data_IF_162805131706
#
_entry.id   IF_162805131706
#
_cell.length_a   1.000
_cell.length_b   1.000
_cell.length_c   1.000
_cell.angle_alpha   90.00
_cell.angle_beta   90.00
_cell.angle_gamma   90.00
#
_symmetry.space_group_name_H-M   'P 1'
#
loop_
_entity.id
_entity.type
_entity.pdbx_description
1 polymer ?
#
# COMPACT_ATOMS: atom_id res chain seq x y z
N UNK A 1 40.85 12.44 12.61
CA UNK A 1 40.46 11.05 11.30
C UNK A 1 39.09 11.35 10.95
N UNK A 2 38.49 12.08 10.08
CA UNK A 2 36.78 12.11 9.77
C UNK A 2 36.59 11.41 9.12
N UNK A 3 35.58 9.53 10.01
CA UNK A 3 34.83 8.93 8.96
C UNK A 3 34.15 9.42 7.63
N UNK A 4 34.48 8.43 6.44
CA UNK A 4 34.26 8.94 5.21
C UNK A 4 32.42 9.49 5.35
N UNK A 5 31.92 10.02 5.25
CA UNK A 5 30.81 10.33 4.99
C UNK A 5 30.09 9.41 3.63
N UNK A 6 29.47 8.54 4.24
CA UNK A 6 28.48 7.35 3.39
C UNK A 6 27.50 8.59 2.43
N UNK A 7 27.68 8.69 1.58
CA UNK A 7 26.91 8.86 0.63
C UNK A 7 25.93 7.89 0.56
N UNK A 8 24.42 8.07 0.31
CA UNK A 8 23.64 7.67 -0.52
C UNK A 8 23.69 6.95 -1.71
N UNK A 9 23.99 5.85 -2.33
CA UNK A 9 24.00 6.50 -3.93
C UNK A 9 22.73 7.00 -4.60
N UNK A 10 21.31 6.96 -3.86
CA UNK A 10 20.45 7.57 -4.68
C UNK A 10 20.31 8.90 -4.09
N UNK A 11 20.88 9.38 -3.48
CA UNK A 11 20.74 10.75 -2.91
C UNK A 11 19.77 11.88 -3.91
N UNK A 12 20.55 11.77 -5.02
CA UNK A 12 20.04 13.02 -6.11
C UNK A 12 18.99 12.70 -6.88
N UNK A 13 18.50 10.75 -6.39
CA UNK A 13 17.07 10.74 -7.55
C UNK A 13 16.62 10.73 -6.64
N UNK A 14 15.24 10.79 -7.67
CA UNK A 14 13.86 11.24 -7.14
C UNK A 14 13.31 10.06 -6.76
N UNK A 15 12.69 10.02 -5.75
CA UNK A 15 11.83 8.61 -4.95
C UNK A 15 10.86 7.58 -6.03
N UNK A 16 10.87 6.81 -6.44
CA UNK A 16 10.72 6.08 -7.42
C UNK A 16 9.64 4.65 -6.94
N UNK A 17 9.06 4.12 -7.80
CA UNK A 17 8.78 2.50 -7.39
C UNK A 17 7.68 1.96 -8.72
N UNK A 18 8.18 1.35 -9.14
CA UNK A 18 8.28 0.50 -10.42
C UNK A 18 9.35 -0.65 -10.61
N UNK A 19 9.23 -1.19 -12.20
CA UNK A 19 9.82 -1.64 -12.35
C UNK A 19 11.40 -1.50 -12.85
N UNK A 20 12.42 -2.52 -12.06
CA UNK A 20 14.27 -1.76 -12.27
C UNK A 20 14.38 -1.48 -10.45
N UNK A 21 14.70 -0.23 -10.37
CA UNK A 21 15.86 -0.81 -8.94
C UNK A 21 14.95 0.69 -8.12
N UNK A 22 14.08 0.95 -7.47
CA UNK A 22 13.01 1.56 -7.11
C UNK A 22 14.16 2.21 -5.91
N UNK A 23 13.71 3.60 -5.52
CA UNK A 23 14.44 4.65 -4.73
C UNK A 23 13.21 5.06 -3.67
N UNK A 24 14.12 4.48 -2.57
CA UNK A 24 13.64 5.36 -1.11
C UNK A 24 13.52 6.75 -0.89
N UNK A 25 12.31 6.83 0.00
CA UNK A 25 12.82 8.70 0.32
C UNK A 25 13.91 9.03 0.71
N UNK A 26 14.80 8.26 1.45
CA UNK A 26 16.00 8.41 2.06
C UNK A 26 17.15 8.30 0.96
N UNK A 27 16.99 7.86 -0.59
CA UNK A 27 17.78 7.92 -1.19
C UNK A 27 18.41 6.22 -1.52
N UNK A 28 17.88 4.87 -0.95
CA UNK A 28 17.71 3.92 -0.64
C UNK A 28 17.38 3.49 -1.56
N UNK A 29 18.36 2.15 -2.28
CA UNK A 29 17.32 1.43 -3.29
C UNK A 29 16.54 0.04 -2.33
N UNK A 30 15.78 0.11 -3.22
CA UNK A 30 14.52 -1.55 -2.87
C UNK A 30 15.21 -2.49 -3.77
N UNK A 31 15.63 -3.47 -3.32
CA UNK A 31 15.17 -4.98 -4.06
C UNK A 31 13.81 -5.49 -3.19
N UNK A 32 12.71 -5.63 -3.91
CA UNK A 32 11.95 -6.05 -3.12
C UNK A 32 11.76 -7.81 -2.90
N UNK A 33 12.01 -8.64 -2.06
CA UNK A 33 11.63 -10.25 -2.10
C UNK A 33 10.31 -10.84 -2.33
N UNK A 34 10.14 -11.70 -3.17
CA UNK A 34 9.15 -12.27 -3.59
C UNK A 34 8.05 -11.55 -5.02
N UNK A 35 6.82 -11.33 -4.58
CA UNK A 35 6.12 -10.83 -5.26
C UNK A 35 5.28 -9.85 -5.15
N UNK A 36 5.35 -8.30 -5.83
CA UNK A 36 5.28 -7.06 -4.95
C UNK A 36 4.18 -6.68 -6.08
N UNK A 37 2.54 -5.71 -5.33
CA UNK A 37 1.68 -5.15 -5.75
C UNK A 37 1.76 -3.39 -5.65
N UNK A 38 1.86 -2.45 -6.37
CA UNK A 38 1.66 -0.88 -5.95
C UNK A 38 0.65 -0.83 -5.39
N UNK A 39 0.63 0.13 -4.38
CA UNK A 39 -0.85 0.17 -3.90
C UNK A 39 -0.46 2.09 -3.55
N UNK A 40 -1.71 2.30 -3.69
CA UNK A 40 -1.64 4.10 -3.24
C UNK A 40 -0.60 4.25 -2.12
N UNK A 41 0.03 5.07 -2.13
CA UNK A 41 0.23 6.09 -0.87
C UNK A 41 -0.98 6.73 0.51
N UNK A 42 -0.18 6.26 1.47
CA UNK A 42 -1.39 6.96 3.07
C UNK A 42 -2.53 5.32 3.05
N UNK A 43 -2.26 4.45 3.41
CA UNK A 43 -2.86 3.66 3.43
C UNK A 43 -2.82 3.75 5.31
N UNK A 44 -4.02 3.66 5.97
CA UNK A 44 -3.86 3.49 7.71
C UNK A 44 -4.05 1.89 8.07
N UNK A 45 -5.07 1.04 7.19
CA UNK A 45 -4.91 0.21 7.82
C UNK A 45 -4.59 -1.44 6.58
N UNK A 46 -4.45 -2.35 7.29
CA UNK A 46 -4.49 -3.55 6.10
C UNK A 46 -5.05 -4.55 7.29
N UNK A 47 -5.70 -5.51 6.41
CA UNK A 47 -6.60 -6.61 6.44
C UNK A 47 -6.03 -7.85 5.63
N UNK A 48 -5.98 -9.25 6.30
CA UNK A 48 -5.84 -10.08 5.36
C UNK A 48 -6.85 -10.84 5.95
N UNK A 49 -7.81 -11.65 4.45
CA UNK A 49 -8.58 -12.63 4.54
C UNK A 49 -8.27 -13.99 5.64
N UNK A 50 -9.03 -14.52 6.04
CA UNK A 50 -8.87 -15.46 7.03
C UNK A 50 -7.92 -17.31 5.65
N UNK A 51 -8.60 -16.92 4.65
CA UNK A 51 -7.88 -17.85 3.30
C UNK A 51 -6.64 -17.02 3.06
N UNK A 52 -5.85 -15.77 3.13
CA UNK A 52 -5.11 -15.48 2.77
C UNK A 52 -5.26 -15.05 1.65
N UNK A 53 -6.06 -15.09 0.42
CA UNK A 53 -6.24 -15.27 -0.53
C UNK A 53 -6.38 -13.82 -1.23
N UNK A 54 -6.42 -12.96 0.05
CA UNK A 54 -6.97 -11.11 -0.10
C UNK A 54 -6.12 -10.65 0.56
N UNK A 55 -5.54 -9.46 0.14
CA UNK A 55 -5.82 -8.34 1.31
C UNK A 55 -6.35 -6.88 0.81
N UNK A 56 -6.72 -6.02 2.04
CA UNK A 56 -7.35 -4.81 1.79
C UNK A 56 -6.95 -4.36 2.59
N UNK A 57 -6.28 -2.81 1.85
CA UNK A 57 -5.65 -1.49 2.41
C UNK A 57 -6.61 -0.51 2.48
N UNK A 58 -6.84 0.11 3.38
CA UNK A 58 -7.71 1.14 3.67
C UNK A 58 -6.72 2.38 3.49
N UNK A 59 -7.51 3.40 3.09
CA UNK A 59 -7.26 4.97 2.66
C UNK A 59 -8.41 5.73 3.41
N UNK A 60 -8.04 7.14 3.49
CA UNK A 60 -8.87 8.25 3.69
C UNK A 60 -10.09 8.05 2.32
N UNK A 61 -11.03 7.78 2.65
CA UNK A 61 -11.95 7.75 1.63
C UNK A 61 -12.18 6.36 0.14
N UNK A 62 -11.60 5.76 0.36
CA UNK A 62 -10.98 4.21 -0.59
C UNK A 62 -10.28 3.32 0.58
N UNK A 63 -10.76 2.33 -0.39
CA UNK A 63 -10.34 0.50 -0.26
C UNK A 63 -8.97 0.48 -1.59
N UNK A 64 -8.48 -0.56 -1.26
CA UNK A 64 -7.86 -1.08 -2.11
C UNK A 64 -7.79 -2.71 -1.85
N UNK A 65 -8.06 -3.84 -2.56
CA UNK A 65 -8.15 -4.91 -2.69
C UNK A 65 -6.84 -5.43 -3.39
N UNK A 66 -6.12 -6.67 -2.97
CA UNK A 66 -5.04 -6.97 -3.65
C UNK A 66 -5.26 -8.85 -3.41
N UNK A 67 -5.44 -9.28 -4.87
CA UNK A 67 -5.20 -10.58 -4.44
C UNK A 67 -3.97 -10.73 -4.44
N UNK A 68 -3.59 -12.16 -3.29
CA UNK A 68 -2.50 -12.53 -2.98
C UNK A 68 -1.88 -13.68 -3.45
N UNK A 69 -2.78 -14.03 -4.67
CA UNK A 69 -2.06 -15.45 -5.17
C UNK A 69 -0.99 -14.30 -6.38
N UNK A 70 -1.61 -13.61 -6.70
CA UNK A 70 -0.95 -12.98 -7.52
C UNK A 70 -0.94 -11.10 -7.21
N UNK A 71 -0.43 -10.63 -6.70
CA UNK A 71 -0.01 -9.39 -6.24
C UNK A 71 0.25 -8.35 -7.42
N UNK A 72 -0.20 -8.47 -8.33
CA UNK A 72 -0.08 -7.29 -9.78
C UNK A 72 -0.29 -5.71 -9.62
N UNK A 73 -1.93 -5.74 -9.26
CA UNK A 73 -2.15 -4.26 -9.13
C UNK A 73 -3.37 -4.47 -8.03
N UNK A 74 -3.98 -3.24 -7.60
CA UNK A 74 -4.84 -2.83 -6.42
C UNK A 74 -5.65 -2.87 -7.24
N UNK A 75 -7.04 -2.91 -6.80
CA UNK A 75 -8.27 -2.68 -7.26
C UNK A 75 -9.25 -1.79 -6.22
N UNK A 76 -9.06 -0.70 -6.61
CA UNK A 76 -9.82 0.50 -5.74
C UNK A 76 -10.91 1.05 -5.96
N UNK A 77 -11.55 0.90 -4.84
CA UNK A 77 -13.11 1.46 -4.54
C UNK A 77 -12.95 3.14 -3.82
N UNK A 78 -13.08 3.70 -3.72
CA UNK A 78 -13.81 4.43 -5.50
C UNK A 78 -12.63 4.33 -6.87
N UNK A 79 -12.80 4.22 -8.15
CA UNK A 79 -11.50 4.52 -8.58
C UNK A 79 -11.37 5.52 -8.76
N UNK A 80 -10.23 6.13 -9.10
CA UNK A 80 -9.85 7.29 -9.61
C UNK A 80 -10.50 8.27 -10.56
N UNK A 81 -10.62 9.86 -9.66
CA UNK A 81 -11.39 10.32 -10.68
C UNK A 81 -12.95 10.30 -9.75
N UNK A 82 -13.34 9.56 -9.52
CA UNK A 82 -14.40 8.67 -9.00
C UNK A 82 -14.82 9.76 -7.30
N UNK A 83 -16.26 10.13 -7.42
CA UNK A 83 -16.02 10.71 -6.44
C UNK A 83 -16.61 9.80 -4.72
N UNK A 84 -15.60 9.93 -3.89
CA UNK A 84 -15.96 9.14 -2.30
C UNK A 84 -17.25 8.85 -1.94
N UNK A 85 -18.08 7.97 -1.85
CA UNK A 85 -19.70 7.90 -1.13
C UNK A 85 -19.98 8.33 -0.07
N UNK A 86 -20.98 8.98 0.51
CA UNK A 86 -21.12 9.36 1.46
C UNK A 86 -20.66 8.75 2.83
N UNK A 87 -20.96 7.27 2.92
CA UNK A 87 -20.68 6.30 4.46
C UNK A 87 -19.14 5.87 4.32
N UNK A 88 -18.70 6.30 3.06
CA UNK A 88 -16.99 6.24 3.13
C UNK A 88 -16.33 7.47 3.81
N UNK A 89 -17.11 8.67 3.17
CA UNK A 89 -16.33 10.20 3.95
C UNK A 89 -16.70 10.44 5.38
N UNK A 90 -17.43 9.69 5.97
CA UNK A 90 -18.38 10.49 7.18
C UNK A 90 -17.39 9.71 8.36
N UNK A 91 -16.45 8.94 8.29
CA UNK A 91 -15.33 8.60 9.22
C UNK A 91 -13.88 8.81 8.96
N UNK A 92 -12.95 8.82 10.20
CA UNK A 92 -11.32 8.46 10.04
C UNK A 92 -10.94 7.15 10.47
N UNK A 93 -10.82 6.14 9.78
CA UNK A 93 -10.18 4.55 9.75
C UNK A 93 -9.31 4.81 10.17
N UNK A 94 -8.55 3.86 11.28
CA UNK A 94 -7.71 3.84 11.82
C UNK A 94 -6.93 2.41 11.57
N UNK A 95 -7.53 1.75 11.37
CA UNK A 95 -7.64 0.09 11.02
C UNK A 95 -8.83 -0.75 9.92
N UNK A 96 -8.39 -1.86 9.61
CA UNK A 96 -9.00 -2.75 9.77
C UNK A 96 -9.13 -4.15 9.62
N UNK A 97 -10.64 -4.70 9.83
CA UNK A 97 -10.74 -6.03 9.98
C UNK A 97 -11.67 -7.04 9.37
N UNK A 98 -11.21 -8.39 9.17
CA UNK A 98 -12.44 -9.10 8.72
C UNK A 98 -13.27 -9.40 9.67
N UNK A 99 -14.52 -9.34 9.17
CA UNK A 99 -15.04 -10.67 10.39
C UNK A 99 -15.10 -11.73 10.51
N UNK A 100 -15.24 -12.45 11.42
CA UNK A 100 -14.90 -14.06 11.30
C UNK A 100 -15.49 -14.99 10.53
N UNK A 101 -16.02 -14.59 9.72
CA UNK A 101 -16.55 -15.40 8.31
C UNK A 101 -16.35 -14.74 7.19
N UNK A 102 -15.31 -13.48 7.12
CA UNK A 102 -14.58 -13.02 6.48
C UNK A 102 -15.58 -12.60 5.10
N UNK A 103 -16.62 -12.19 5.48
CA UNK A 103 -17.92 -11.81 4.58
C UNK A 103 -17.59 -9.97 4.43
N UNK A 104 -17.09 -9.41 5.62
CA UNK A 104 -17.55 -8.50 5.94
C UNK A 104 -16.40 -7.29 6.30
N UNK A 105 -15.72 -6.63 6.11
CA UNK A 105 -14.51 -5.82 6.50
C UNK A 105 -15.11 -4.71 7.07
N UNK A 106 -14.74 -4.41 8.52
CA UNK A 106 -14.99 -3.41 9.69
C UNK A 106 -13.39 -2.43 9.68
N UNK A 107 -13.86 -1.09 9.52
CA UNK A 107 -12.68 -0.04 9.58
C UNK A 107 -12.93 1.14 10.59
#
# INVERSE_FOLDING_TARGET
MTSPRRHQPGKDLRPSVGPGRPVLISGRFLTPAGRTALAQSYSWGMAIRADESTAVLLSRGAFQVISTAEPKAADRFPAFGQGTPKWLQDGTYMGCAFSPDSQKLDR
#
